data_IF_449109254192
#
_entry.id   IF_449109254192
#
_cell.length_a   1.000
_cell.length_b   1.000
_cell.length_c   1.000
_cell.angle_alpha   90.00
_cell.angle_beta   90.00
_cell.angle_gamma   90.00
#
_symmetry.space_group_name_H-M   'P 1'
#
loop_
_entity.id
_entity.type
_entity.pdbx_description
1 polymer ?
#
# COMPACT_ATOMS: atom_id res chain seq x y z
N UNK A 1 -13.49 -19.58 -22.27
CA UNK A 1 -12.25 -20.27 -21.21
C UNK A 1 -11.33 -21.43 -21.51
N UNK A 2 -9.82 -20.49 -21.60
CA UNK A 2 -8.82 -21.98 -21.88
C UNK A 2 -8.67 -22.48 -21.09
N UNK A 3 -9.12 -23.75 -20.36
CA UNK A 3 -9.42 -24.85 -19.65
C UNK A 3 -7.68 -25.50 -19.19
N UNK A 4 -6.85 -25.02 -20.22
CA UNK A 4 -5.26 -25.52 -20.10
C UNK A 4 -4.93 -24.20 -19.16
N UNK A 5 -5.25 -23.15 -19.11
CA UNK A 5 -4.83 -22.55 -18.00
C UNK A 5 -4.86 -23.17 -16.12
N UNK A 6 -5.64 -23.53 -16.18
CA UNK A 6 -5.95 -24.11 -14.51
C UNK A 6 -4.72 -24.49 -13.75
N UNK A 7 -3.57 -25.66 -14.12
CA UNK A 7 -2.89 -26.48 -14.05
C UNK A 7 -1.66 -24.76 -13.75
N UNK A 8 -1.64 -24.17 -14.51
CA UNK A 8 -0.30 -22.96 -14.12
C UNK A 8 -0.90 -22.36 -13.11
N UNK A 9 -1.78 -21.96 -13.15
CA UNK A 9 -2.69 -20.98 -11.84
C UNK A 9 -2.73 -21.62 -10.53
N UNK A 10 -2.72 -23.49 -11.06
CA UNK A 10 -2.87 -24.08 -9.45
C UNK A 10 -1.19 -24.19 -9.36
N UNK A 11 -0.08 -24.14 -9.97
CA UNK A 11 1.22 -24.38 -9.83
C UNK A 11 1.91 -22.92 -9.15
N UNK A 12 1.51 -21.71 -9.98
CA UNK A 12 1.99 -20.39 -8.95
C UNK A 12 1.12 -20.36 -7.87
N UNK A 13 0.03 -20.51 -7.99
CA UNK A 13 -0.83 -20.33 -6.02
C UNK A 13 -0.19 -21.19 -5.50
N UNK A 14 0.30 -22.71 -5.66
CA UNK A 14 1.33 -23.25 -4.75
C UNK A 14 2.89 -23.01 -4.63
N UNK A 15 3.49 -22.68 -5.50
CA UNK A 15 4.67 -21.74 -5.39
C UNK A 15 4.89 -20.61 -5.08
N UNK A 16 3.23 -19.61 -4.58
CA UNK A 16 3.57 -18.38 -3.72
C UNK A 16 3.96 -18.92 -2.25
N UNK A 17 4.00 -17.79 -1.75
CA UNK A 17 4.60 -17.74 -0.29
C UNK A 17 3.65 -17.34 0.54
N UNK A 18 2.33 -17.57 -0.11
CA UNK A 18 0.96 -17.96 0.90
C UNK A 18 1.30 -19.18 1.46
N UNK A 19 2.03 -20.62 1.33
CA UNK A 19 1.38 -21.44 2.10
C UNK A 19 -0.08 -22.14 1.48
N UNK A 20 -0.43 -22.05 0.85
CA UNK A 20 -1.59 -22.63 0.22
C UNK A 20 -1.81 -23.77 -0.84
N UNK A 21 -2.41 -24.53 -0.53
CA UNK A 21 -2.75 -26.05 -1.35
C UNK A 21 -4.21 -25.90 -1.94
N UNK A 22 -3.85 -25.16 -3.14
CA UNK A 22 -4.88 -25.09 -4.18
C UNK A 22 -5.38 -26.76 -4.59
N UNK A 23 -6.65 -26.97 -4.78
CA UNK A 23 -7.14 -27.97 -5.08
C UNK A 23 -8.14 -27.37 -6.33
N UNK A 24 -8.05 -27.93 -7.62
CA UNK A 24 -9.49 -28.57 -8.43
C UNK A 24 -10.55 -28.81 -8.03
N UNK A 25 -11.63 -27.89 -8.26
CA UNK A 25 -12.88 -28.61 -8.43
C UNK A 25 -13.48 -28.43 -9.93
N UNK A 26 -13.33 -29.55 -10.93
CA UNK A 26 -14.13 -29.12 -11.98
C UNK A 26 -13.30 -28.13 -12.80
N UNK A 27 -13.74 -26.77 -13.38
CA UNK A 27 -13.47 -25.30 -13.70
C UNK A 27 -13.01 -24.37 -12.97
N UNK A 28 -13.31 -25.00 -11.54
CA UNK A 28 -12.87 -23.80 -10.58
C UNK A 28 -11.78 -24.35 -9.33
N UNK A 29 -10.73 -23.37 -9.46
CA UNK A 29 -9.79 -23.65 -8.21
C UNK A 29 -10.07 -23.41 -6.93
N UNK A 30 -10.60 -23.98 -5.81
CA UNK A 30 -10.43 -23.68 -4.54
C UNK A 30 -9.27 -23.70 -3.61
N UNK A 31 -9.34 -22.59 -3.18
CA UNK A 31 -7.93 -22.49 -2.51
C UNK A 31 -8.67 -22.28 -1.02
N UNK A 32 -8.25 -23.46 -0.03
CA UNK A 32 -8.48 -23.34 1.23
C UNK A 32 -7.44 -22.69 1.78
N UNK A 33 -8.12 -21.40 2.80
CA UNK A 33 -6.92 -20.70 3.77
C UNK A 33 -7.20 -21.24 4.89
N UNK A 34 -5.98 -21.78 5.41
CA UNK A 34 -6.00 -22.27 6.76
C UNK A 34 -6.10 -21.35 7.85
N UNK A 35 -6.27 -21.20 8.80
CA UNK A 35 -6.50 -19.93 9.83
C UNK A 35 -5.28 -20.13 10.36
N UNK A 36 -5.28 -18.41 9.63
CA UNK A 36 -4.09 -18.08 10.01
C UNK A 36 -3.12 -18.46 11.95
N UNK A 37 -2.11 -18.89 11.86
CA UNK A 37 -1.50 -18.94 13.12
C UNK A 37 -0.95 -18.00 13.72
N UNK A 38 -0.75 -17.67 14.93
CA UNK A 38 -0.51 -16.17 15.90
C UNK A 38 1.04 -16.16 15.19
N UNK A 39 1.90 -16.75 15.06
CA UNK A 39 2.96 -16.33 14.43
C UNK A 39 3.02 -15.74 13.26
N UNK A 40 2.08 -16.18 12.10
CA UNK A 40 2.15 -16.09 10.59
C UNK A 40 1.16 -14.46 11.08
N UNK A 41 0.49 -14.52 11.94
CA UNK A 41 -0.25 -13.12 11.95
C UNK A 41 0.69 -12.05 12.89
N UNK A 42 1.75 -12.11 13.14
CA UNK A 42 2.64 -11.65 13.69
C UNK A 42 3.62 -11.41 12.48
N UNK A 43 3.91 -11.89 11.94
CA UNK A 43 4.78 -12.07 10.76
C UNK A 43 4.40 -10.81 9.74
N UNK A 44 2.83 -10.92 9.30
CA UNK A 44 2.12 -10.37 8.37
C UNK A 44 2.08 -8.38 8.94
N UNK A 45 2.11 -8.53 10.49
CA UNK A 45 1.87 -7.37 10.96
C UNK A 45 2.66 -6.73 10.87
N UNK A 46 4.44 -7.61 10.73
CA UNK A 46 5.92 -6.41 10.40
C UNK A 46 5.62 -5.99 9.38
N UNK A 47 5.49 -7.01 8.33
CA UNK A 47 5.21 -6.61 6.71
C UNK A 47 4.02 -5.08 6.66
N UNK A 48 3.23 -5.33 7.25
CA UNK A 48 2.11 -4.14 7.13
C UNK A 48 2.71 -3.04 7.77
N UNK A 49 3.55 -2.85 9.00
CA UNK A 49 4.53 -1.97 9.07
C UNK A 49 4.80 -1.15 8.43
N UNK A 50 6.14 -2.03 7.98
CA UNK A 50 6.89 -2.08 6.76
C UNK A 50 6.22 -0.88 5.92
N UNK A 51 5.40 -1.60 5.18
CA UNK A 51 4.53 -0.96 3.86
C UNK A 51 4.03 0.27 4.50
N UNK A 52 3.49 0.60 5.70
CA UNK A 52 2.85 1.95 6.20
C UNK A 52 4.33 2.74 6.00
N UNK A 53 5.33 2.78 6.76
CA UNK A 53 6.43 3.69 6.70
C UNK A 53 7.00 3.94 5.15
N UNK A 54 7.34 3.19 4.44
CA UNK A 54 7.33 3.29 3.08
C UNK A 54 6.74 3.84 2.58
N UNK A 55 5.28 3.92 2.83
CA UNK A 55 4.32 4.90 2.07
C UNK A 55 4.24 5.91 2.67
N UNK A 56 4.40 6.42 4.13
CA UNK A 56 4.73 7.71 4.59
C UNK A 56 5.97 8.24 4.22
N UNK A 57 7.52 7.32 3.85
CA UNK A 57 8.40 7.75 3.22
C UNK A 57 8.30 8.81 1.71
N UNK A 58 7.21 7.77 1.27
CA UNK A 58 7.27 8.37 -0.16
C UNK A 58 6.15 9.76 -0.66
N UNK A 59 5.33 10.02 1.01
CA UNK A 59 4.39 10.94 0.83
C UNK A 59 5.25 12.10 0.90
N UNK A 60 6.19 12.25 2.26
CA UNK A 60 7.24 12.88 2.23
C UNK A 60 7.72 13.27 1.31
N UNK A 61 8.53 12.05 0.05
CA UNK A 61 9.74 12.61 -0.86
C UNK A 61 8.69 13.36 -1.94
N UNK A 62 7.13 13.26 -2.04
CA UNK A 62 6.49 14.15 -2.80
C UNK A 62 6.29 15.69 -2.69
N UNK A 63 6.14 15.52 -0.91
CA UNK A 63 5.81 16.98 -0.23
C UNK A 63 7.13 17.67 -0.66
N UNK A 64 8.29 17.08 -0.65
CA UNK A 64 9.88 17.95 -0.96
C UNK A 64 9.87 18.67 -2.52
N UNK A 65 9.90 17.06 -3.35
CA UNK A 65 9.41 17.65 -4.87
C UNK A 65 8.49 18.73 -5.33
N UNK A 66 7.98 19.03 -4.84
CA UNK A 66 6.28 19.95 -4.91
C UNK A 66 6.94 20.95 -4.34
N UNK A 67 7.58 20.62 -3.09
CA UNK A 67 7.59 22.45 -3.04
C UNK A 67 9.14 22.53 -3.63
N UNK A 68 10.31 21.93 -3.56
CA UNK A 68 10.78 22.24 -5.02
C UNK A 68 10.65 22.93 -6.50
N UNK A 69 9.30 22.58 -6.17
CA UNK A 69 8.70 22.70 -8.10
C UNK A 69 8.12 24.27 -7.70
N UNK A 70 7.83 24.54 -6.78
CA UNK A 70 7.04 25.73 -6.28
C UNK A 70 8.30 26.98 -6.09
N UNK A 71 9.23 26.77 -5.41
CA UNK A 71 11.26 27.46 -5.25
C UNK A 71 11.53 27.75 -6.74
N UNK A 72 11.10 26.64 -7.95
CA UNK A 72 11.45 26.63 -9.23
C UNK A 72 10.61 27.53 -9.85
N UNK A 73 9.35 27.84 -10.05
CA UNK A 73 8.31 28.58 -10.69
C UNK A 73 8.61 30.14 -10.42
N UNK A 74 8.79 30.43 -8.51
CA UNK A 74 8.74 31.27 -8.50
C UNK A 74 10.20 31.95 -8.95
N UNK A 75 11.39 31.41 -8.80
CA UNK A 75 12.69 31.96 -9.29
C UNK A 75 12.27 32.48 -10.50
N UNK A 76 11.73 31.46 -11.76
CA UNK A 76 11.10 31.47 -13.09
C UNK A 76 10.41 32.65 -13.41
N UNK A 77 9.58 33.19 -12.26
CA UNK A 77 8.74 34.22 -12.29
C UNK A 77 7.14 34.32 -12.74
N UNK A 78 7.27 32.56 -12.89
CA UNK A 78 5.50 32.05 -13.16
C UNK A 78 4.45 32.19 -12.19
N UNK A 79 5.18 32.04 -10.83
CA UNK A 79 4.17 32.48 -9.88
C UNK A 79 4.50 33.61 -8.87
N UNK A 80 3.74 34.33 -7.99
CA UNK A 80 4.15 35.08 -6.91
C UNK A 80 4.19 34.53 -5.34
N UNK A 81 5.36 35.50 -4.80
CA UNK A 81 5.52 34.89 -3.54
C UNK A 81 4.11 34.48 -2.60
N UNK A 82 2.92 35.49 -2.84
CA UNK A 82 2.17 34.72 -1.97
C UNK A 82 1.42 33.35 -2.33
N UNK A 83 1.65 33.42 -3.75
CA UNK A 83 1.32 31.98 -4.28
C UNK A 83 1.76 30.93 -4.19
N UNK A 84 3.31 31.17 -3.87
CA UNK A 84 4.28 29.99 -3.22
C UNK A 84 4.01 29.52 -1.93
N UNK A 85 3.68 30.57 -1.40
CA UNK A 85 3.50 30.35 0.35
C UNK A 85 1.76 29.40 0.64
N UNK A 86 0.71 29.87 -0.29
CA UNK A 86 -0.45 29.42 -0.57
C UNK A 86 -0.30 27.48 -1.04
N UNK A 87 0.38 27.53 -2.06
CA UNK A 87 0.90 26.17 -2.63
C UNK A 87 1.52 25.38 -1.25
N UNK A 88 2.60 25.51 -0.63
CA UNK A 88 3.46 24.94 0.44
C UNK A 88 2.03 25.18 1.51
N UNK A 89 1.31 25.92 1.63
CA UNK A 89 0.16 25.72 2.98
C UNK A 89 -0.87 24.34 2.50
N UNK A 90 -0.84 24.71 1.10
CA UNK A 90 -2.12 23.49 0.29
C UNK A 90 -1.24 21.89 0.61
N UNK A 91 -0.16 22.10 -0.10
CA UNK A 91 0.56 20.34 -0.23
C UNK A 91 1.00 20.07 1.00
N UNK A 92 1.28 20.80 2.53
CA UNK A 92 1.10 20.48 3.39
C UNK A 92 0.00 19.69 4.49
N UNK A 93 -1.05 20.38 3.91
CA UNK A 93 -2.52 19.58 4.15
C UNK A 93 -2.72 18.41 3.38
N UNK A 94 -2.42 18.29 2.33
CA UNK A 94 -2.54 17.03 1.45
C UNK A 94 -1.72 15.87 2.13
N UNK A 95 -0.22 16.48 2.55
CA UNK A 95 0.28 15.81 3.29
C UNK A 95 -0.07 14.89 4.29
N UNK A 96 -0.47 15.99 5.63
CA UNK A 96 -0.88 15.72 6.60
C UNK A 96 -2.37 14.79 6.86
N UNK A 97 -3.14 14.81 5.51
CA UNK A 97 -4.38 14.32 5.14
C UNK A 97 -3.92 12.78 4.68
N UNK A 98 -3.27 12.59 3.87
CA UNK A 98 -2.57 11.05 3.00
C UNK A 98 -1.47 9.98 4.40
N UNK A 99 -0.76 11.27 5.93
CA UNK A 99 -0.15 10.49 6.75
C UNK A 99 -1.35 10.14 7.61
N UNK A 100 -2.15 10.73 7.95
CA UNK A 100 -3.63 10.45 8.28
C UNK A 100 -4.33 9.33 8.04
N UNK A 101 -4.06 9.38 6.88
CA UNK A 101 -5.09 8.09 5.70
C UNK A 101 -4.77 6.72 6.03
N UNK A 102 -2.80 7.25 5.79
CA UNK A 102 -2.23 5.72 6.32
C UNK A 102 -2.23 5.50 6.94
N UNK A 103 -2.48 6.03 7.89
CA UNK A 103 -2.34 5.51 9.90
C UNK A 103 -3.60 5.09 10.27
N UNK A 104 -4.72 5.72 9.61
CA UNK A 104 -6.05 4.94 9.65
C UNK A 104 -5.96 3.49 9.17
N UNK A 105 -5.39 3.45 7.93
CA UNK A 105 -5.49 2.00 7.06
C UNK A 105 -4.62 0.94 7.82
N UNK A 106 -3.63 1.96 8.41
CA UNK A 106 -2.39 0.65 9.18
C UNK A 106 -3.29 0.04 10.17
N UNK A 107 -3.90 0.72 10.93
CA UNK A 107 -4.83 0.40 12.28
C UNK A 107 -5.89 -0.78 11.98
N UNK A 108 -6.30 -0.21 10.57
CA UNK A 108 -7.66 -1.34 10.45
C UNK A 108 -6.71 -2.49 10.33
N UNK A 109 -6.05 -2.73 9.39
CA UNK A 109 -5.60 -3.53 8.50
C UNK A 109 -4.82 -4.75 9.86
N UNK A 110 -4.13 -3.85 10.60
CA UNK A 110 -3.36 -4.42 12.27
C UNK A 110 -4.87 -5.18 13.13
N UNK A 111 -5.83 -4.69 12.83
CA UNK A 111 -7.14 -4.89 13.75
C UNK A 111 -7.90 -6.19 13.26
N UNK A 112 -8.03 -5.99 11.96
CA UNK A 112 -8.33 -7.00 10.55
C UNK A 112 -7.17 -8.50 10.80
N UNK A 113 -5.89 -8.39 11.36
CA UNK A 113 -5.31 -9.32 11.02
C UNK A 113 -5.22 -9.90 13.08
N UNK A 114 -5.75 -9.23 13.29
CA UNK A 114 -5.53 -10.02 15.08
C UNK A 114 -7.58 -10.46 15.34
N UNK A 115 -8.18 -9.77 14.74
CA UNK A 115 -9.51 -10.18 14.62
C UNK A 115 -9.81 -11.79 14.33
N UNK A 116 -10.74 -12.49 13.97
CA UNK A 116 -10.96 -14.10 14.30
C UNK A 116 -12.22 -14.25 13.61
#
# INVERSE_FOLDING_TARGET
WEKKMGQAIEKAIRDSDLGLNPASQGDAVRVPMPMLTEERRRDLIKVVKGEGENAKVAVRNIRRDANASLQTLQKDKQISEDDERRGQEDVQKLTDRFIAEIDKLLVAKEADLMAI
#
